data_IF_999672276029
#
_entry.id   IF_999672276029
#
_cell.length_a   1.000
_cell.length_b   1.000
_cell.length_c   1.000
_cell.angle_alpha   90.00
_cell.angle_beta   90.00
_cell.angle_gamma   90.00
#
_symmetry.space_group_name_H-M   'P 1'
#
loop_
_entity.id
_entity.type
_entity.pdbx_description
1 polymer ?
#
# COMPACT_ATOMS: atom_id res chain seq x y z
N UNK A 1 35.14 -27.82 34.59
CA UNK A 1 35.77 -26.10 35.19
C UNK A 1 36.18 -26.62 33.57
N UNK A 2 36.01 -25.15 33.44
CA UNK A 2 35.87 -23.62 34.14
C UNK A 2 34.46 -22.88 32.41
N UNK A 3 33.27 -23.33 32.74
CA UNK A 3 32.40 -21.72 31.47
C UNK A 3 32.29 -20.99 31.97
N UNK A 4 33.90 -20.36 31.50
CA UNK A 4 34.33 -18.93 31.53
C UNK A 4 32.75 -17.86 30.89
N UNK A 5 32.28 -17.77 31.71
CA UNK A 5 30.96 -16.15 31.79
C UNK A 5 31.78 -15.12 30.59
N UNK A 6 31.17 -14.92 29.61
CA UNK A 6 31.59 -14.05 28.62
C UNK A 6 31.83 -12.72 29.18
N UNK A 7 32.83 -11.79 29.30
CA UNK A 7 33.06 -10.76 29.87
C UNK A 7 32.05 -9.90 29.38
N UNK A 8 31.46 -9.20 29.86
CA UNK A 8 30.18 -7.92 29.21
C UNK A 8 31.05 -7.00 29.40
N UNK A 9 31.36 -6.83 28.06
CA UNK A 9 31.93 -5.32 28.37
C UNK A 9 31.04 -4.13 28.17
N UNK A 10 30.95 -3.16 29.19
CA UNK A 10 30.19 -2.21 29.34
C UNK A 10 30.93 -1.14 28.24
N UNK A 11 29.85 -0.62 27.44
CA UNK A 11 30.46 0.55 26.71
C UNK A 11 29.74 2.35 27.70
N UNK A 12 31.03 3.12 27.83
CA UNK A 12 30.55 4.79 27.82
C UNK A 12 29.80 4.25 27.13
N UNK A 13 28.61 4.98 26.89
CA UNK A 13 27.50 5.92 25.94
C UNK A 13 28.02 7.61 25.83
N UNK A 14 29.01 8.28 26.58
CA UNK A 14 28.88 9.60 26.95
C UNK A 14 29.47 9.76 25.45
N UNK A 15 30.71 9.56 25.30
CA UNK A 15 31.46 9.73 23.86
C UNK A 15 30.64 9.86 22.67
N UNK A 16 29.40 8.98 22.82
CA UNK A 16 28.29 8.38 21.25
C UNK A 16 27.37 10.07 21.49
N UNK A 17 26.63 9.77 23.11
CA UNK A 17 26.20 11.06 23.12
C UNK A 17 26.64 12.20 22.69
N UNK A 18 27.70 12.88 22.78
CA UNK A 18 28.69 14.01 22.37
C UNK A 18 28.41 14.08 20.81
N UNK A 19 28.89 12.97 20.55
CA UNK A 19 29.01 13.05 19.03
C UNK A 19 27.32 13.57 18.72
N UNK A 20 26.71 12.55 18.87
CA UNK A 20 25.20 13.15 18.45
C UNK A 20 24.94 14.45 18.18
N UNK A 21 24.71 14.95 19.85
CA UNK A 21 24.83 16.23 20.03
C UNK A 21 25.60 17.44 19.28
N UNK A 22 26.51 16.86 18.52
CA UNK A 22 26.84 18.02 17.74
C UNK A 22 26.76 17.98 15.86
N UNK A 23 25.89 16.19 15.89
CA UNK A 23 25.17 16.08 14.86
C UNK A 23 23.66 17.04 15.18
N UNK A 24 23.11 16.69 16.29
CA UNK A 24 21.69 17.39 16.30
C UNK A 24 21.89 19.13 15.78
N UNK A 25 23.10 19.72 16.54
CA UNK A 25 23.25 21.33 16.34
C UNK A 25 23.70 21.31 14.86
N UNK A 26 24.79 20.85 14.38
CA UNK A 26 24.73 20.71 13.02
C UNK A 26 23.34 20.93 11.78
N UNK A 27 22.18 19.76 12.46
CA UNK A 27 21.41 19.91 11.85
C UNK A 27 20.40 20.96 12.10
N UNK A 28 20.19 21.45 13.27
CA UNK A 28 19.61 22.58 13.70
C UNK A 28 20.07 24.14 12.91
N UNK A 29 21.11 24.14 12.25
CA UNK A 29 21.89 25.24 11.90
C UNK A 29 21.26 24.61 10.01
N UNK A 30 21.55 23.49 9.85
CA UNK A 30 20.81 23.56 8.43
C UNK A 30 19.25 23.74 8.20
N UNK A 31 18.37 23.76 9.40
CA UNK A 31 17.21 23.70 9.55
C UNK A 31 17.13 25.32 9.16
N UNK A 32 17.74 26.23 10.05
CA UNK A 32 17.51 27.67 10.30
C UNK A 32 18.14 27.97 8.47
N UNK A 33 18.98 27.58 8.15
CA UNK A 33 19.48 28.08 6.58
C UNK A 33 18.33 27.24 5.66
N UNK A 34 17.41 26.56 5.97
CA UNK A 34 16.28 26.14 4.74
C UNK A 34 16.80 24.81 4.25
N UNK A 35 18.22 24.22 4.48
CA UNK A 35 19.07 23.29 3.92
C UNK A 35 18.08 21.36 4.35
N UNK A 36 17.34 21.66 4.30
CA UNK A 36 16.76 20.32 4.77
C UNK A 36 17.24 19.00 4.62
N UNK A 37 17.36 19.19 3.11
CA UNK A 37 18.41 17.52 2.41
C UNK A 37 19.51 18.02 3.94
N UNK A 38 20.50 18.44 4.02
CA UNK A 38 21.50 18.39 5.02
C UNK A 38 21.39 18.24 6.04
N UNK A 39 20.54 18.63 6.61
CA UNK A 39 19.59 18.67 8.10
C UNK A 39 19.55 17.33 7.98
N UNK A 40 18.36 16.55 7.24
CA UNK A 40 18.04 15.08 7.00
C UNK A 40 19.55 14.32 7.80
N UNK A 41 20.75 14.68 6.90
CA UNK A 41 21.84 13.64 6.61
C UNK A 41 22.85 13.87 8.12
N UNK A 42 22.40 15.26 8.58
CA UNK A 42 23.16 15.06 9.72
C UNK A 42 22.51 14.81 11.11
N UNK A 43 21.47 14.54 11.04
CA UNK A 43 20.25 13.86 11.96
C UNK A 43 20.24 12.43 11.76
N UNK A 44 20.17 11.77 10.70
CA UNK A 44 20.65 10.46 10.18
C UNK A 44 21.83 9.81 10.64
N UNK A 45 22.84 10.82 10.27
CA UNK A 45 24.69 10.47 11.13
C UNK A 45 24.56 10.63 12.75
N UNK A 46 23.90 11.75 13.03
CA UNK A 46 23.61 11.64 14.68
C UNK A 46 22.71 9.78 15.30
N UNK A 47 21.96 9.96 14.78
CA UNK A 47 21.33 8.33 15.16
C UNK A 47 22.48 7.56 14.72
N UNK A 48 22.53 7.08 14.08
CA UNK A 48 23.33 6.17 13.40
C UNK A 48 24.99 6.13 14.45
N UNK A 49 25.46 7.26 14.90
CA UNK A 49 26.34 7.19 16.25
C UNK A 49 25.39 6.70 17.05
N UNK A 50 24.05 6.93 17.82
CA UNK A 50 23.77 6.14 18.72
C UNK A 50 23.54 4.48 18.67
N UNK A 51 23.04 4.38 17.17
CA UNK A 51 23.14 2.79 17.00
C UNK A 51 23.83 1.90 17.55
N UNK A 52 25.34 2.48 17.75
CA UNK A 52 26.39 1.68 17.71
C UNK A 52 26.36 0.95 19.50
N UNK A 53 25.39 1.78 19.94
CA UNK A 53 25.24 1.00 21.50
C UNK A 53 24.36 0.87 21.50
N UNK A 54 23.69 -0.21 20.63
CA UNK A 54 22.71 -1.02 20.65
C UNK A 54 22.82 -2.05 20.63
N UNK A 55 21.90 -3.19 21.82
CA UNK A 55 22.21 -3.91 21.90
C UNK A 55 23.60 -4.21 23.04
N UNK A 56 24.06 -3.28 23.92
CA UNK A 56 25.35 -3.15 24.30
C UNK A 56 25.08 -2.72 25.88
N UNK A 57 25.28 -3.69 27.12
CA UNK A 57 25.15 -2.80 28.24
C UNK A 57 25.93 -1.62 28.53
N UNK A 58 25.28 -0.51 29.10
CA UNK A 58 25.64 0.67 29.20
C UNK A 58 24.88 0.61 30.71
N UNK A 59 25.28 2.20 31.25
CA UNK A 59 25.06 3.11 32.69
C UNK A 59 23.47 3.55 31.87
N UNK A 60 22.36 2.89 33.25
CA UNK A 60 21.06 3.20 33.01
C UNK A 60 20.79 4.84 32.52
N UNK A 61 21.68 5.65 33.09
CA UNK A 61 21.00 6.87 32.94
C UNK A 61 22.02 7.20 31.18
N UNK A 62 22.72 7.06 30.81
CA UNK A 62 23.36 6.74 29.47
C UNK A 62 22.22 6.72 28.80
N UNK A 63 21.25 5.64 28.89
CA UNK A 63 20.87 4.53 27.79
C UNK A 63 19.39 5.56 28.09
N UNK A 64 18.93 5.98 29.42
CA UNK A 64 17.60 7.22 28.81
C UNK A 64 18.20 8.29 28.48
N UNK A 65 19.62 9.02 28.22
CA UNK A 65 20.20 10.28 27.74
C UNK A 65 20.09 9.88 26.28
N UNK A 66 20.41 8.67 25.95
CA UNK A 66 20.24 7.86 24.34
C UNK A 66 18.98 7.79 23.85
N UNK A 67 18.19 7.48 23.99
CA UNK A 67 16.46 7.46 24.49
C UNK A 67 16.15 8.87 23.67
N UNK A 68 16.21 9.87 24.80
CA UNK A 68 16.02 10.94 24.67
C UNK A 68 16.29 11.53 24.16
N UNK A 69 17.82 11.39 23.62
CA UNK A 69 18.48 11.88 22.17
C UNK A 69 17.85 11.35 20.79
N UNK A 70 17.66 10.02 20.58
CA UNK A 70 17.24 9.87 19.88
C UNK A 70 15.98 10.67 19.27
N UNK A 71 14.76 10.55 20.11
CA UNK A 71 13.82 10.99 20.20
C UNK A 71 13.49 12.06 19.27
N UNK A 72 14.75 12.88 20.25
CA UNK A 72 14.64 14.91 19.53
C UNK A 72 15.12 14.50 17.91
N UNK A 73 16.53 13.72 17.62
CA UNK A 73 16.57 13.52 16.05
C UNK A 73 15.91 12.95 15.23
N UNK A 74 14.91 12.05 15.65
CA UNK A 74 13.92 11.19 14.92
C UNK A 74 12.87 12.78 14.79
N UNK A 75 12.06 13.37 15.78
CA UNK A 75 11.20 14.38 15.56
C UNK A 75 11.95 15.60 14.83
N UNK A 76 12.97 16.03 15.00
CA UNK A 76 13.61 16.94 13.92
C UNK A 76 13.50 16.66 12.39
N UNK A 77 13.80 15.20 12.72
CA UNK A 77 14.55 15.02 10.75
C UNK A 77 12.70 14.75 10.26
N UNK A 78 11.99 14.18 11.08
CA UNK A 78 10.60 14.72 10.70
C UNK A 78 10.13 15.98 9.82
N UNK A 79 10.51 16.64 11.29
CA UNK A 79 10.36 18.52 10.68
C UNK A 79 11.15 18.75 9.16
N UNK A 80 12.18 18.44 8.92
CA UNK A 80 13.03 18.57 7.95
C UNK A 80 12.79 17.76 6.17
N UNK A 81 11.81 16.37 6.55
CA UNK A 81 11.45 15.48 5.74
C UNK A 81 9.92 16.54 5.42
N UNK A 82 8.81 17.13 5.85
CA UNK A 82 7.67 17.88 5.97
C UNK A 82 8.40 18.59 5.32
N UNK A 83 9.56 19.82 5.27
CA UNK A 83 10.31 20.91 4.84
C UNK A 83 10.74 20.59 3.49
N UNK A 84 10.57 19.45 2.86
CA UNK A 84 10.98 18.60 1.46
C UNK A 84 9.90 18.22 0.99
N UNK A 85 8.36 18.24 1.66
CA UNK A 85 7.63 17.14 1.19
C UNK A 85 7.45 15.32 0.67
N UNK A 86 8.33 15.17 1.37
CA UNK A 86 8.75 14.03 1.55
C UNK A 86 7.89 13.16 2.85
N UNK A 87 6.72 13.43 2.67
CA UNK A 87 5.56 13.27 3.46
C UNK A 87 5.35 11.66 4.22
N UNK A 88 5.83 10.53 3.24
CA UNK A 88 5.93 8.60 3.74
C UNK A 88 7.17 8.94 4.88
N UNK A 89 8.39 9.53 4.49
CA UNK A 89 9.28 9.48 5.50
C UNK A 89 9.42 10.50 6.41
N UNK A 90 8.42 11.71 6.49
CA UNK A 90 8.11 12.01 7.39
C UNK A 90 7.71 11.87 8.46
N UNK A 91 6.41 10.92 7.83
CA UNK A 91 5.24 9.74 9.01
C UNK A 91 6.31 8.97 9.74
N UNK A 92 6.96 8.15 8.97
CA UNK A 92 7.82 7.34 9.43
C UNK A 92 8.89 7.62 10.33
N UNK A 93 9.34 8.66 10.27
CA UNK A 93 10.43 9.60 11.37
C UNK A 93 9.55 9.99 12.53
N UNK A 94 8.24 10.25 12.51
CA UNK A 94 7.68 10.58 13.49
C UNK A 94 7.12 9.72 14.42
N UNK A 95 6.70 8.53 13.61
CA UNK A 95 6.43 7.40 14.95
C UNK A 95 7.94 6.67 15.24
N UNK A 96 8.92 6.76 14.51
CA UNK A 96 10.22 6.52 15.28
C UNK A 96 10.56 7.20 16.82
N UNK A 97 9.87 8.32 16.48
CA UNK A 97 10.10 9.28 17.78
C UNK A 97 9.11 9.03 18.42
N UNK A 98 7.67 8.68 18.28
CA UNK A 98 6.49 7.96 19.33
C UNK A 98 6.98 6.73 19.92
N UNK A 99 7.92 6.11 18.90
CA UNK A 99 8.31 4.57 19.87
C UNK A 99 9.29 4.62 20.87
N UNK A 100 9.85 6.14 21.12
CA UNK A 100 10.46 5.92 22.23
C UNK A 100 9.99 7.27 23.05
N UNK A 101 9.01 8.09 22.90
CA UNK A 101 8.47 8.94 23.64
C UNK A 101 7.16 8.95 22.85
N UNK A 102 6.23 8.63 23.16
CA UNK A 102 4.93 8.78 22.85
C UNK A 102 3.62 9.82 23.38
N UNK A 103 4.64 10.81 24.00
CA UNK A 103 3.45 11.79 24.65
C UNK A 103 4.37 13.20 23.63
N UNK A 104 5.25 12.73 22.60
CA UNK A 104 5.56 13.55 21.94
C UNK A 104 4.90 14.68 21.01
N UNK A 105 4.44 15.55 21.49
CA UNK A 105 3.27 16.73 21.13
C UNK A 105 3.64 16.89 19.54
N UNK A 106 5.19 17.15 19.39
CA UNK A 106 5.78 17.49 17.97
C UNK A 106 5.74 16.87 17.22
N UNK A 107 5.56 15.38 17.61
CA UNK A 107 6.01 14.27 16.52
C UNK A 107 4.44 13.88 16.23
N UNK A 108 2.99 13.87 17.03
CA UNK A 108 2.57 13.66 16.83
C UNK A 108 1.84 14.69 15.81
N UNK A 109 1.91 16.12 16.09
CA UNK A 109 1.64 17.09 15.12
C UNK A 109 2.75 16.95 13.40
N UNK A 110 3.28 16.41 13.36
CA UNK A 110 4.59 16.17 12.34
C UNK A 110 3.70 15.02 11.54
N UNK A 111 3.59 14.20 12.35
CA UNK A 111 2.79 12.71 11.79
C UNK A 111 1.43 13.51 11.05
N UNK A 112 0.58 13.68 12.02
CA UNK A 112 -0.65 13.94 11.53
C UNK A 112 -0.49 14.99 10.39
N UNK A 113 0.34 15.91 10.15
CA UNK A 113 0.64 16.68 8.72
C UNK A 113 0.79 16.12 7.63
N UNK A 114 2.01 15.18 7.82
CA UNK A 114 2.53 13.95 6.93
C UNK A 114 1.72 13.18 6.47
N UNK A 115 0.88 12.62 7.27
CA UNK A 115 -0.35 11.20 7.44
C UNK A 115 -1.18 12.11 6.31
N UNK A 116 -1.53 13.39 6.76
CA UNK A 116 -2.92 13.90 5.57
C UNK A 116 -2.62 14.06 4.32
N UNK A 117 -1.07 14.84 4.12
CA UNK A 117 -1.04 14.69 2.81
C UNK A 117 -0.83 13.21 2.12
N UNK A 118 -0.62 12.31 2.49
CA UNK A 118 -0.49 10.91 1.92
C UNK A 118 -1.70 10.60 2.11
N UNK A 119 -3.50 11.18 2.16
CA UNK A 119 -4.33 10.70 2.59
C UNK A 119 -4.70 9.37 3.39
N UNK A 120 -3.44 9.86 4.48
CA UNK A 120 -3.80 8.31 5.64
C UNK A 120 -4.90 9.62 7.07
N UNK A 121 -6.07 9.29 6.17
CA UNK A 121 -7.02 10.82 7.23
C UNK A 121 -7.59 9.72 8.78
N UNK A 122 -7.58 8.49 9.00
CA UNK A 122 -7.37 7.86 10.15
C UNK A 122 -6.41 7.97 11.22
N UNK A 123 -5.68 7.65 11.09
CA UNK A 123 -4.40 7.77 11.61
C UNK A 123 -4.19 9.49 11.76
N UNK A 124 -3.98 10.09 10.79
CA UNK A 124 -4.03 11.84 10.96
C UNK A 124 -4.52 12.41 12.09
N UNK A 125 -5.80 11.38 12.30
CA UNK A 125 -7.12 12.22 13.16
C UNK A 125 -6.87 11.90 14.40
N UNK A 126 -6.12 10.65 14.81
CA UNK A 126 -5.88 10.19 16.07
C UNK A 126 -4.72 10.92 16.70
N UNK A 127 -4.04 11.03 15.94
CA UNK A 127 -2.68 12.15 16.85
C UNK A 127 -3.27 13.11 16.87
N UNK A 128 -4.12 14.17 16.10
CA UNK A 128 -4.68 15.24 16.10
C UNK A 128 -5.74 15.11 18.02
N UNK A 129 -6.36 14.26 17.82
CA UNK A 129 -7.05 13.79 19.33
C UNK A 129 -5.93 13.62 20.63
N UNK A 130 -4.56 13.26 20.13
CA UNK A 130 -4.21 12.65 21.32
C UNK A 130 -3.16 14.00 22.03
N UNK A 131 -3.04 14.99 20.50
CA UNK A 131 -2.67 16.19 21.16
C UNK A 131 -3.21 16.95 21.87
N UNK A 132 -5.13 16.66 21.53
CA UNK A 132 -5.58 17.86 22.39
C UNK A 132 -6.10 17.39 23.36
N UNK A 133 -5.67 15.93 23.88
CA UNK A 133 -5.82 15.35 25.45
C UNK A 133 -4.14 15.68 26.12
N UNK A 134 -2.97 16.36 25.47
CA UNK A 134 -1.89 16.49 25.51
C UNK A 134 -1.77 17.99 25.88
N UNK A 135 -2.83 18.74 25.89
CA UNK A 135 -3.04 20.41 26.13
C UNK A 135 -2.32 21.02 24.82
N UNK A 136 -2.46 20.12 23.53
CA UNK A 136 -2.26 20.53 22.31
C UNK A 136 -0.87 21.10 21.77
N UNK A 137 -0.10 21.12 22.68
CA UNK A 137 1.39 20.99 21.86
C UNK A 137 1.68 22.50 21.49
N UNK A 138 1.40 23.53 22.25
CA UNK A 138 1.33 25.21 21.30
C UNK A 138 0.50 25.35 20.73
N UNK A 139 -0.61 24.78 19.86
CA UNK A 139 -1.90 24.46 19.02
C UNK A 139 -3.13 25.36 20.49
N UNK A 140 -3.85 26.25 19.52
CA UNK A 140 -5.08 26.25 20.33
C UNK A 140 -6.01 25.17 20.41
N UNK A 141 -6.85 24.66 21.45
CA UNK A 141 -7.99 23.71 21.01
C UNK A 141 -8.87 23.96 19.96
N UNK A 142 -9.37 25.29 19.94
CA UNK A 142 -9.94 25.56 18.68
C UNK A 142 -9.56 25.52 17.79
N UNK A 143 -8.10 25.59 17.22
CA UNK A 143 -7.75 24.99 15.84
C UNK A 143 -7.64 23.40 15.56
N UNK A 144 -7.29 22.86 16.89
CA UNK A 144 -7.20 21.32 16.32
C UNK A 144 -8.63 20.92 16.72
N UNK A 145 -9.72 21.33 16.93
CA UNK A 145 -10.87 21.01 16.89
C UNK A 145 -11.16 20.68 15.20
N UNK A 146 -10.93 22.72 14.78
CA UNK A 146 -11.21 22.35 13.43
C UNK A 146 -10.43 22.06 12.63
N UNK A 147 -9.46 21.29 12.75
CA UNK A 147 -8.60 20.36 12.06
C UNK A 147 -9.31 18.90 12.32
N UNK A 148 -9.49 18.80 13.74
CA UNK A 148 -10.13 17.27 13.37
C UNK A 148 -11.62 16.88 12.82
N UNK A 149 -12.28 17.83 12.69
CA UNK A 149 -13.16 18.07 11.73
C UNK A 149 -13.51 17.94 10.45
N UNK A 150 -12.26 18.73 10.46
CA UNK A 150 -12.04 18.88 8.49
C UNK A 150 -10.80 17.06 8.49
N UNK A 151 -10.36 16.70 9.32
CA UNK A 151 -10.12 15.28 8.98
C UNK A 151 -11.39 13.84 8.67
N UNK A 152 -12.10 14.52 9.64
CA UNK A 152 -13.65 13.76 9.73
C UNK A 152 -14.24 13.83 8.72
N UNK A 153 -13.94 15.03 8.09
CA UNK A 153 -15.10 15.32 6.59
C UNK A 153 -14.36 14.36 4.94
N UNK A 154 -12.58 14.62 5.60
CA UNK A 154 -12.51 14.11 4.71
C UNK A 154 -12.06 12.41 4.26
N UNK A 155 -12.07 11.66 5.59
CA UNK A 155 -12.11 10.46 5.75
C UNK A 155 -13.78 10.25 5.26
N UNK A 156 -14.69 10.25 6.14
CA UNK A 156 -16.04 10.29 4.99
C UNK A 156 -16.16 10.67 3.73
N UNK A 157 -15.12 11.26 3.00
CA UNK A 157 -15.16 11.62 1.77
C UNK A 157 -14.85 10.68 1.23
N UNK A 158 -13.71 10.08 1.66
CA UNK A 158 -12.41 9.32 0.94
C UNK A 158 -13.35 7.78 1.10
N UNK A 159 -13.95 7.42 2.38
CA UNK A 159 -14.81 6.22 2.43
C UNK A 159 -16.19 5.88 1.37
N UNK A 160 -17.04 7.05 1.14
CA UNK A 160 -17.70 7.32 -0.24
C UNK A 160 -17.35 7.19 -1.39
N UNK A 161 -16.07 7.78 -1.85
CA UNK A 161 -15.70 7.61 -2.88
C UNK A 161 -15.35 5.92 -3.46
N UNK A 162 -14.48 5.51 -2.13
CA UNK A 162 -14.22 4.34 -2.45
C UNK A 162 -15.78 2.80 -2.41
N UNK A 163 -16.43 3.56 -1.48
CA UNK A 163 -17.81 2.82 -1.44
C UNK A 163 -18.64 2.93 -3.04
N UNK A 164 -18.68 4.24 -3.36
CA UNK A 164 -19.29 4.57 -5.12
C UNK A 164 -18.43 3.81 -5.66
N UNK A 165 -16.78 3.42 -5.52
CA UNK A 165 -16.45 2.53 -6.94
C UNK A 165 -16.26 1.35 -6.82
N UNK A 166 -16.46 0.67 -5.57
CA UNK A 166 -17.01 -0.56 -5.57
C UNK A 166 -18.72 -0.86 -5.92
N UNK A 167 -19.17 0.10 -5.44
CA UNK A 167 -20.87 -0.06 -6.21
C UNK A 167 -20.60 0.03 -7.75
N UNK A 168 -19.87 0.83 -8.30
CA UNK A 168 -19.92 0.61 -9.64
C UNK A 168 -19.03 -0.92 -10.08
N UNK A 169 -18.21 -1.25 -9.64
CA UNK A 169 -17.79 -2.43 -9.82
C UNK A 169 -18.70 -3.47 -9.66
N UNK A 170 -19.93 -3.32 -8.68
CA UNK A 170 -20.65 -4.41 -8.35
C UNK A 170 -21.35 -4.17 -9.43
N UNK A 171 -22.06 -3.30 -10.30
CA UNK A 171 -22.91 -2.54 -11.30
C UNK A 171 -22.49 -3.22 -12.79
N UNK A 172 -21.32 -3.80 -12.44
CA UNK A 172 -21.07 -4.76 -13.67
C UNK A 172 -20.76 -5.97 -13.77
N UNK A 173 -21.84 -6.68 -13.43
CA UNK A 173 -21.63 -8.25 -13.42
C UNK A 173 -20.79 -9.14 -14.27
N UNK A 174 -21.17 -8.38 -15.37
CA UNK A 174 -20.94 -9.23 -16.79
C UNK A 174 -19.28 -8.48 -17.23
N UNK A 175 -18.81 -7.81 -16.95
CA UNK A 175 -17.08 -7.24 -16.49
C UNK A 175 -16.47 -8.36 -16.18
N UNK A 176 -16.86 -8.38 -14.62
CA UNK A 176 -16.29 -9.34 -13.62
C UNK A 176 -16.57 -10.80 -14.10
N UNK A 177 -17.66 -11.06 -14.33
CA UNK A 177 -18.03 -12.67 -15.19
C UNK A 177 -16.64 -12.97 -16.35
N UNK A 178 -16.32 -11.88 -17.10
CA UNK A 178 -15.47 -11.73 -18.08
C UNK A 178 -14.23 -11.92 -18.20
N UNK A 179 -13.76 -11.16 -17.11
CA UNK A 179 -12.65 -10.64 -16.61
C UNK A 179 -12.33 -12.48 -15.91
N UNK A 180 -13.00 -13.25 -14.99
CA UNK A 180 -12.88 -14.69 -14.25
C UNK A 180 -13.00 -15.52 -15.20
N UNK A 181 -13.53 -15.55 -16.30
CA UNK A 181 -13.57 -16.68 -17.12
C UNK A 181 -12.49 -16.22 -18.88
N UNK A 182 -12.21 -15.52 -18.66
CA UNK A 182 -10.66 -14.87 -19.49
C UNK A 182 -9.63 -15.83 -18.61
N UNK A 183 -9.17 -15.17 -17.34
CA UNK A 183 -8.23 -15.89 -16.30
C UNK A 183 -8.29 -17.20 -16.41
N UNK A 184 -9.34 -18.43 -16.66
CA UNK A 184 -9.61 -19.36 -16.14
C UNK A 184 -9.55 -19.89 -17.64
N UNK A 185 -9.41 -19.37 -19.01
CA UNK A 185 -9.40 -19.32 -20.41
C UNK A 185 -8.06 -19.78 -20.52
N UNK A 186 -7.37 -18.35 -19.95
CA UNK A 186 -5.93 -18.35 -20.55
C UNK A 186 -5.44 -19.48 -19.43
N UNK A 187 -5.70 -19.95 -18.02
CA UNK A 187 -4.76 -20.91 -17.60
C UNK A 187 -5.24 -22.20 -18.62
N UNK A 188 -6.33 -22.87 -18.94
CA UNK A 188 -6.37 -23.83 -19.79
C UNK A 188 -5.59 -23.67 -20.89
N UNK A 189 -5.93 -22.57 -21.67
CA UNK A 189 -4.94 -22.35 -22.56
C UNK A 189 -3.21 -22.68 -22.12
N UNK A 190 -2.36 -22.48 -21.17
CA UNK A 190 -1.08 -22.49 -20.82
C UNK A 190 -1.39 -24.30 -20.79
N UNK A 191 -2.51 -24.85 -19.44
CA UNK A 191 -1.95 -26.20 -19.04
C UNK A 191 -2.12 -27.05 -20.36
N UNK A 192 -3.12 -26.57 -21.19
CA UNK A 192 -2.84 -27.62 -22.53
C UNK A 192 -1.42 -27.30 -24.05
N UNK A 193 -1.07 -26.23 -23.61
CA UNK A 193 -0.24 -25.83 -24.44
C UNK A 193 -1.01 -25.73 -26.06
N UNK A 194 -1.95 -24.90 -25.94
CA UNK A 194 -3.08 -24.67 -26.92
C UNK A 194 -2.09 -22.91 -27.58
N UNK A 195 -0.78 -23.17 -27.83
CA UNK A 195 -0.40 -22.10 -28.74
C UNK A 195 -1.21 -21.61 -30.07
N UNK A 196 -0.76 -20.39 -30.17
CA UNK A 196 -1.24 -19.44 -31.68
C UNK A 196 -2.75 -19.38 -31.72
N UNK A 197 -3.39 -19.94 -30.97
CA UNK A 197 -4.93 -19.29 -31.16
C UNK A 197 -5.51 -20.21 -32.50
N UNK A 198 -4.99 -20.81 -33.03
CA UNK A 198 -5.69 -22.06 -34.17
C UNK A 198 -6.80 -22.84 -33.24
N UNK A 199 -6.72 -23.58 -31.92
CA UNK A 199 -7.67 -24.38 -31.45
C UNK A 199 -8.73 -23.57 -31.41
N UNK A 200 -8.49 -21.98 -30.87
CA UNK A 200 -9.93 -21.44 -30.80
C UNK A 200 -10.44 -20.87 -31.85
N UNK A 201 -9.91 -20.58 -32.88
CA UNK A 201 -9.89 -20.14 -34.46
C UNK A 201 -10.82 -21.94 -34.81
N UNK A 202 -10.47 -22.60 -35.26
CA UNK A 202 -11.07 -24.12 -35.61
C UNK A 202 -12.32 -24.37 -34.61
N UNK A 203 -11.85 -24.35 -33.05
CA UNK A 203 -13.40 -24.28 -32.77
C UNK A 203 -14.73 -23.02 -33.11
N UNK A 204 -14.15 -22.11 -32.85
CA UNK A 204 -15.27 -21.03 -33.33
C UNK A 204 -15.49 -21.33 -34.86
N UNK A 205 -14.75 -21.72 -35.64
CA UNK A 205 -15.70 -22.00 -37.01
C UNK A 205 -16.50 -23.09 -36.93
N UNK A 206 -15.74 -24.39 -36.01
CA UNK A 206 -16.92 -25.61 -35.76
C UNK A 206 -18.15 -24.76 -35.26
N UNK A 207 -18.10 -23.62 -34.04
CA UNK A 207 -19.47 -23.47 -33.52
C UNK A 207 -19.87 -22.64 -34.78
N UNK A 208 -19.97 -22.28 -35.86
CA UNK A 208 -20.52 -21.33 -36.54
C UNK A 208 -20.90 -21.90 -38.10
N UNK A 209 -20.09 -23.12 -38.27
CA UNK A 209 -20.03 -23.79 -39.22
C UNK A 209 -22.31 -24.75 -39.49
N UNK A 210 -22.74 -24.76 -38.83
CA UNK A 210 -24.01 -24.91 -38.41
C UNK A 210 -23.65 -26.93 -38.36
N UNK A 211 -23.03 -27.18 -38.44
CA UNK A 211 -23.01 -28.64 -37.89
C UNK A 211 -22.46 -29.52 -36.76
N UNK A 212 -23.17 -29.99 -36.14
CA UNK A 212 -23.13 -30.58 -34.91
C UNK A 212 -23.32 -30.11 -33.20
N UNK A 213 -23.66 -31.02 -32.65
CA UNK A 213 -24.16 -30.36 -31.11
C UNK A 213 -22.78 -30.54 -30.59
N UNK A 214 -22.14 -29.16 -30.44
CA UNK A 214 -20.86 -29.35 -29.74
C UNK A 214 -20.82 -29.72 -28.35
N UNK A 215 -20.75 -30.48 -27.55
CA UNK A 215 -20.91 -30.72 -25.94
C UNK A 215 -18.92 -30.30 -25.60
N UNK A 216 -18.78 -30.57 -24.65
CA UNK A 216 -17.39 -30.30 -23.66
C UNK A 216 -16.62 -31.79 -23.84
N UNK A 217 -17.60 -32.60 -24.01
CA UNK A 217 -16.93 -33.74 -24.01
C UNK A 217 -16.15 -34.34 -25.38
N UNK A 218 -16.66 -33.39 -26.25
CA UNK A 218 -16.10 -33.40 -27.82
C UNK A 218 -15.19 -32.67 -27.40
N UNK A 219 -14.93 -31.77 -27.21
CA UNK A 219 -14.08 -30.81 -27.23
C UNK A 219 -12.79 -31.33 -26.59
N UNK A 220 -13.07 -31.87 -25.23
CA UNK A 220 -11.93 -32.60 -24.21
C UNK A 220 -11.69 -33.91 -25.41
N UNK A 221 -11.88 -34.27 -25.98
CA UNK A 221 -11.63 -35.52 -26.24
C UNK A 221 -10.91 -35.14 -27.80
N UNK A 222 -10.77 -33.70 -28.21
CA UNK A 222 -10.04 -33.29 -29.30
C UNK A 222 -9.06 -32.75 -28.99
N UNK A 223 -9.07 -32.15 -28.08
CA UNK A 223 -7.88 -31.49 -27.73
C UNK A 223 -7.19 -32.09 -26.66
N UNK A 224 -7.70 -34.00 -25.75
CA UNK A 224 -7.04 -34.41 -24.82
C UNK A 224 -7.00 -33.39 -23.46
N UNK A 225 -8.50 -33.11 -22.97
CA UNK A 225 -8.47 -32.00 -21.68
C UNK A 225 -9.30 -32.44 -21.23
N UNK A 226 -9.53 -32.29 -19.84
CA UNK A 226 -10.65 -32.49 -18.78
C UNK A 226 -11.71 -31.47 -19.22
N UNK A 227 -12.97 -32.70 -18.76
CA UNK A 227 -14.35 -31.85 -19.38
C UNK A 227 -14.84 -30.55 -18.83
N UNK A 228 -14.45 -30.53 -17.54
CA UNK A 228 -14.43 -28.96 -16.81
C UNK A 228 -13.62 -27.68 -17.92
N UNK A 229 -12.51 -28.32 -18.26
CA UNK A 229 -11.67 -27.25 -18.65
C UNK A 229 -12.46 -27.37 -20.19
N UNK A 230 -12.99 -27.88 -21.22
CA UNK A 230 -13.47 -27.79 -21.80
C UNK A 230 -14.57 -27.20 -21.77
N UNK A 231 -15.69 -27.14 -20.88
CA UNK A 231 -16.56 -26.19 -20.49
C UNK A 231 -16.11 -24.84 -20.26
N UNK A 232 -15.18 -24.61 -20.15
CA UNK A 232 -14.75 -23.14 -19.71
C UNK A 232 -14.28 -22.39 -20.83
N UNK A 233 -13.33 -23.33 -21.88
CA UNK A 233 -12.90 -23.02 -23.46
C UNK A 233 -14.10 -22.83 -24.08
N UNK A 234 -15.40 -23.61 -24.04
CA UNK A 234 -16.40 -23.05 -24.55
C UNK A 234 -17.15 -21.66 -24.49
N UNK A 235 -17.11 -21.69 -23.09
CA UNK A 235 -17.88 -20.92 -22.87
C UNK A 235 -17.28 -19.32 -22.97
N UNK A 236 -15.82 -19.45 -23.17
CA UNK A 236 -15.29 -18.12 -23.26
C UNK A 236 -15.35 -17.73 -24.96
N UNK A 237 -15.25 -18.62 -25.84
CA UNK A 237 -15.71 -18.45 -27.20
C UNK A 237 -16.76 -18.23 -27.44
N UNK A 238 -17.93 -18.81 -26.87
CA UNK A 238 -19.53 -18.34 -27.19
C UNK A 238 -19.36 -16.92 -26.70
N UNK A 239 -18.67 -16.50 -25.08
CA UNK A 239 -19.26 -15.52 -24.74
C UNK A 239 -18.07 -14.30 -25.83
N UNK A 240 -17.39 -14.59 -26.77
CA UNK A 240 -16.97 -13.73 -27.46
C UNK A 240 -17.76 -13.79 -28.87
N UNK A 241 -18.46 -14.48 -29.31
CA UNK A 241 -19.45 -14.59 -30.11
C UNK A 241 -20.56 -13.88 -29.97
N UNK A 242 -20.94 -14.20 -28.53
CA UNK A 242 -22.31 -13.22 -28.32
C UNK A 242 -21.69 -11.49 -28.68
N UNK A 243 -20.75 -11.26 -28.32
CA UNK A 243 -20.50 -10.06 -28.12
C UNK A 243 -20.07 -9.21 -29.42
N UNK A 244 -19.57 -10.01 -30.25
CA UNK A 244 -19.34 -10.08 -31.54
C UNK A 244 -20.55 -9.55 -32.11
N UNK A 245 -21.89 -10.71 -31.93
CA UNK A 245 -23.05 -10.48 -32.78
C UNK A 245 -23.89 -9.04 -31.73
N UNK A 246 -23.68 -9.06 -30.38
CA UNK A 246 -24.38 -7.58 -30.17
C UNK A 246 -23.51 -6.55 -30.40
N UNK A 247 -22.39 -6.18 -30.81
CA UNK A 247 -21.74 -5.22 -31.58
C UNK A 247 -22.11 -5.03 -32.48
N UNK A 248 -21.91 -6.47 -33.49
CA UNK A 248 -22.53 -5.75 -34.74
C UNK A 248 -24.32 -5.22 -35.00
N UNK A 249 -24.68 -5.69 -33.77
CA UNK A 249 -26.84 -5.47 -33.73
C UNK A 249 -26.57 -4.22 -33.19
N UNK A 250 -25.50 -3.67 -32.65
CA UNK A 250 -25.52 -2.24 -32.20
C UNK A 250 -24.89 -1.23 -33.21
N UNK A 251 -24.37 -1.65 -34.44
CA UNK A 251 -23.53 -0.91 -35.25
C UNK A 251 -24.38 -1.09 -36.90
N UNK A 252 -25.76 -2.17 -36.88
CA UNK A 252 -26.41 -2.02 -37.99
C UNK A 252 -27.86 -2.88 -37.65
N UNK A 253 -29.04 -2.82 -37.88
CA UNK A 253 -30.14 -3.27 -37.86
C UNK A 253 -30.33 -4.90 -39.31
N UNK A 254 -30.28 -5.88 -38.16
CA UNK A 254 -30.93 -6.99 -38.77
C UNK A 254 -30.15 -7.76 -40.21
N UNK A 255 -29.64 -9.29 -40.03
CA UNK A 255 -30.19 -10.01 -40.52
C UNK A 255 -30.40 -11.54 -39.57
N UNK A 256 -31.15 -12.89 -39.63
CA UNK A 256 -30.83 -13.63 -40.19
C UNK A 256 -30.74 -14.88 -38.72
N UNK A 257 -31.10 -15.19 -37.42
CA UNK A 257 -31.64 -16.76 -37.16
C UNK A 257 -30.21 -17.44 -37.16
N UNK A 258 -29.69 -18.23 -36.22
CA UNK A 258 -29.18 -19.74 -35.46
C UNK A 258 -30.17 -19.94 -34.01
N UNK A 259 -30.07 -21.32 -33.72
CA UNK A 259 -30.97 -21.43 -33.11
C UNK A 259 -30.73 -22.08 -31.44
N UNK A 260 -31.87 -21.53 -30.70
CA UNK A 260 -31.07 -21.69 -29.27
C UNK A 260 -31.34 -23.64 -29.10
N UNK A 261 -30.38 -23.85 -28.09
CA UNK A 261 -29.88 -24.55 -27.09
C UNK A 261 -30.69 -24.80 -25.64
N UNK A 262 -31.62 -25.81 -25.10
CA UNK A 262 -31.62 -25.83 -23.39
C UNK A 262 -30.16 -26.31 -23.42
N UNK A 263 -30.29 -25.52 -21.82
CA UNK A 263 -29.21 -25.38 -20.90
C UNK A 263 -29.33 -27.14 -20.14
#
# INVERSE_FOLDING_TARGET
>A
MASGEPEVQIIDGLPLIDAATKFKEEGNHCIKCREYSKAVAAYEDGIAMLDKADGKPMLRVEVEAMVALKAVLFCNMAQSLLGQELYRRAAEAASSCLSFDSDNTKALHRRSLALEQIRSYGPALQDVLALQRLGGGGLSLESLQARADSLREKKEAEEKELQEMEDDRADDPIGMAMVHTKERFDEVVQKYDLKDGEAAGELADWLVSGEWNITPQRVAQRWNMEEEDAAVFLKWIQAGLDFKIRNAENQGVAQAIAPSLDV
#
